data_IF_496759692580
#
_entry.id   IF_496759692580
#
_cell.length_a   1.000
_cell.length_b   1.000
_cell.length_c   1.000
_cell.angle_alpha   90.00
_cell.angle_beta   90.00
_cell.angle_gamma   90.00
#
_symmetry.space_group_name_H-M   'P 1'
#
loop_
_entity.id
_entity.type
_entity.pdbx_description
1 polymer ?
#
# COMPACT_ATOMS: atom_id res chain seq x y z
N UNK A 1 11.80 -16.80 -17.51
CA UNK A 1 11.96 -16.11 -16.29
C UNK A 1 12.39 -17.16 -15.13
N UNK A 2 13.10 -17.15 -14.24
CA UNK A 2 14.14 -18.04 -13.25
C UNK A 2 12.20 -18.20 -12.28
N UNK A 3 12.04 -19.54 -11.67
CA UNK A 3 10.84 -19.46 -10.51
C UNK A 3 10.75 -18.54 -9.62
N UNK A 4 12.35 -18.85 -9.15
CA UNK A 4 12.31 -18.14 -7.32
C UNK A 4 12.80 -16.92 -8.44
N UNK A 5 12.56 -16.31 -9.35
CA UNK A 5 12.53 -14.90 -9.37
C UNK A 5 10.82 -14.54 -9.90
N UNK A 6 10.34 -15.30 -10.24
CA UNK A 6 8.63 -15.13 -10.55
C UNK A 6 7.87 -15.20 -9.30
N UNK A 7 8.45 -15.72 -8.09
CA UNK A 7 7.76 -16.15 -6.58
C UNK A 7 8.44 -14.79 -6.04
N UNK A 8 9.76 -14.11 -5.95
CA UNK A 8 9.85 -13.22 -5.11
C UNK A 8 9.29 -11.82 -5.70
N UNK A 9 9.14 -11.84 -7.29
CA UNK A 9 8.30 -10.51 -7.79
C UNK A 9 6.83 -10.62 -7.53
N UNK A 10 6.30 -11.90 -7.40
CA UNK A 10 4.95 -12.03 -6.88
C UNK A 10 4.85 -11.85 -5.06
N UNK A 11 6.00 -12.09 -4.28
CA UNK A 11 5.34 -11.83 -3.09
C UNK A 11 5.49 -10.58 -2.79
N UNK A 12 6.77 -9.40 -3.88
CA UNK A 12 6.38 -8.25 -3.65
C UNK A 12 5.51 -7.77 -4.36
N UNK A 13 4.73 -7.78 -5.33
CA UNK A 13 3.51 -7.23 -5.45
C UNK A 13 2.77 -7.40 -4.88
N UNK A 14 2.36 -8.54 -3.83
CA UNK A 14 1.36 -9.40 -2.86
C UNK A 14 1.86 -8.16 -1.44
N UNK A 15 3.15 -7.80 -1.67
CA UNK A 15 3.57 -7.25 -0.09
C UNK A 15 2.89 -5.93 0.17
N UNK A 16 3.68 -4.94 -1.70
CA UNK A 16 2.77 -3.90 -1.59
C UNK A 16 1.51 -3.60 -1.84
N UNK A 17 0.46 -4.54 -2.47
CA UNK A 17 -0.87 -4.64 -2.44
C UNK A 17 -1.54 -4.53 -0.96
N UNK A 18 -0.83 -5.37 -0.46
CA UNK A 18 -1.47 -5.60 1.29
C UNK A 18 -1.11 -4.33 1.97
N UNK A 19 -0.06 -3.62 1.75
CA UNK A 19 0.43 -2.38 2.35
C UNK A 19 -0.77 -0.91 2.48
N UNK A 20 -0.92 -0.87 0.60
CA UNK A 20 -1.62 -0.33 -0.19
C UNK A 20 -3.48 0.01 0.69
N UNK A 21 -3.56 -1.39 0.63
CA UNK A 21 -5.30 -1.43 1.51
C UNK A 21 -5.19 -1.30 2.60
N UNK A 22 -4.10 -1.71 3.42
CA UNK A 22 -4.05 -1.02 5.13
C UNK A 22 -3.86 0.30 5.47
N UNK A 23 -3.03 0.83 4.46
CA UNK A 23 -3.04 2.67 4.94
C UNK A 23 -4.25 3.14 4.57
N UNK A 24 -5.17 2.17 3.63
CA UNK A 24 -6.59 3.07 2.92
C UNK A 24 -7.50 3.25 4.38
N UNK A 25 -7.24 1.73 5.03
CA UNK A 25 -8.22 1.45 5.83
C UNK A 25 -8.01 2.39 7.22
N UNK A 26 -6.55 2.55 7.41
CA UNK A 26 -5.90 3.54 8.50
C UNK A 26 -6.88 4.91 7.94
N UNK A 27 -6.47 5.41 7.12
CA UNK A 27 -6.94 6.67 6.62
C UNK A 27 -8.26 7.25 6.91
N UNK A 28 -9.30 6.20 6.58
CA UNK A 28 -10.28 6.38 6.44
C UNK A 28 -10.48 5.94 8.47
N UNK A 29 -9.94 5.24 9.15
CA UNK A 29 -10.17 5.41 10.21
C UNK A 29 -9.84 6.77 11.17
N UNK A 30 -8.87 7.34 10.52
CA UNK A 30 -7.92 8.67 10.95
C UNK A 30 -8.91 9.89 11.02
N UNK A 31 -9.78 9.74 9.64
CA UNK A 31 -10.52 10.68 9.10
C UNK A 31 -12.25 11.27 9.83
N UNK A 32 -12.28 9.33 9.82
CA UNK A 32 -13.74 9.21 10.80
C UNK A 32 -13.67 10.00 12.14
N UNK A 33 -12.28 9.72 13.39
CA UNK A 33 -11.59 9.80 14.51
C UNK A 33 -11.33 11.91 14.25
N UNK A 34 -11.82 12.42 13.32
CA UNK A 34 -10.78 13.74 12.81
C UNK A 34 -9.65 14.03 12.98
N UNK A 35 -8.68 13.13 12.66
CA UNK A 35 -7.37 13.57 12.22
C UNK A 35 -6.93 13.91 10.93
N UNK A 36 -8.03 14.61 10.22
CA UNK A 36 -7.43 14.83 9.06
C UNK A 36 -6.09 14.62 8.36
N UNK A 37 -5.34 15.38 8.76
CA UNK A 37 -3.58 15.59 8.81
C UNK A 37 -2.85 14.33 8.15
N UNK A 38 -3.76 13.06 9.73
CA UNK A 38 -2.93 11.73 9.93
C UNK A 38 -3.72 11.33 8.27
N UNK A 39 -4.99 11.38 8.18
CA UNK A 39 -5.30 10.93 7.15
C UNK A 39 -4.96 11.20 5.89
N UNK A 40 -4.57 12.35 5.29
CA UNK A 40 -3.81 12.39 4.16
C UNK A 40 -3.09 12.24 4.14
N UNK A 41 -2.16 11.92 5.21
CA UNK A 41 -0.38 11.36 5.13
C UNK A 41 -0.89 9.86 4.32
N UNK A 42 -1.61 8.88 5.68
CA UNK A 42 -1.80 7.47 5.15
C UNK A 42 -2.81 7.51 3.44
N UNK A 43 -3.53 8.51 3.17
CA UNK A 43 -3.50 8.35 1.57
C UNK A 43 -2.54 8.75 0.39
N UNK A 44 -1.27 9.46 1.30
CA UNK A 44 -0.18 9.48 0.24
C UNK A 44 0.67 7.89 0.32
N UNK A 45 0.88 7.89 0.89
CA UNK A 45 1.62 6.50 1.32
C UNK A 45 0.61 5.30 0.66
N UNK A 46 -0.30 5.51 0.90
CA UNK A 46 -0.87 4.41 -0.15
C UNK A 46 -0.93 4.17 -1.38
N UNK A 47 -0.83 5.78 -1.98
CA UNK A 47 -0.82 5.89 -2.95
C UNK A 47 0.70 5.64 -3.60
N UNK A 48 1.97 5.50 -2.66
CA UNK A 48 2.77 5.34 -2.71
C UNK A 48 3.18 3.56 -3.07
N UNK A 49 2.40 3.20 -2.10
CA UNK A 49 2.59 1.41 -2.41
C UNK A 49 1.97 1.14 -3.47
N UNK A 50 0.74 1.93 -4.36
CA UNK A 50 0.44 1.30 -5.67
C UNK A 50 0.95 1.63 -6.57
N UNK A 51 2.31 2.72 -6.31
CA UNK A 51 2.49 2.59 -7.51
C UNK A 51 4.18 1.92 -7.50
N UNK A 52 4.50 1.06 -6.14
CA UNK A 52 5.46 -0.08 -6.00
C UNK A 52 4.57 -1.17 -6.70
N UNK A 53 3.66 -1.36 -6.55
CA UNK A 53 3.15 -2.66 -7.05
C UNK A 53 2.72 -2.69 -8.40
N UNK A 54 2.24 -1.28 -9.06
CA UNK A 54 2.78 -1.44 -10.32
C UNK A 54 3.56 -1.24 -11.32
N UNK A 55 5.27 -1.45 -10.41
CA UNK A 55 6.47 -1.96 -10.96
C UNK A 55 6.88 -2.72 -10.21
N UNK A 56 6.48 -3.53 -9.57
CA UNK A 56 7.28 -4.89 -9.30
C UNK A 56 6.87 -6.02 -10.11
#
# INVERSE_FOLDING_TARGET
MDEKIREALQQAYTGEAKAALRLKLFADKADTEGYKQIARLFRVISFSEEIHGKRA
#
